data_IF_957248236609
#
_entry.id   IF_957248236609
#
_cell.length_a   1.000
_cell.length_b   1.000
_cell.length_c   1.000
_cell.angle_alpha   90.00
_cell.angle_beta   90.00
_cell.angle_gamma   90.00
#
_symmetry.space_group_name_H-M   'P 1'
#
loop_
_entity.id
_entity.type
_entity.pdbx_description
1 polymer ?
#
# COMPACT_ATOMS: atom_id res chain seq x y z
N UNK A 1 -29.95 1.74 1.53
CA UNK A 1 -28.47 2.22 0.88
C UNK A 1 -27.83 3.34 1.89
N UNK A 2 -28.93 3.99 2.96
CA UNK A 2 -27.94 5.10 3.75
C UNK A 2 -26.57 4.61 4.40
N UNK A 3 -26.47 3.30 4.28
CA UNK A 3 -25.36 2.74 5.24
C UNK A 3 -23.75 2.84 4.72
N UNK A 4 -23.71 3.15 3.10
CA UNK A 4 -22.97 3.56 2.49
C UNK A 4 -22.69 5.22 1.84
N UNK A 5 -22.74 6.37 2.56
CA UNK A 5 -23.10 7.27 2.54
C UNK A 5 -21.68 7.61 3.55
N UNK A 6 -20.97 8.46 3.14
CA UNK A 6 -19.85 8.55 3.77
C UNK A 6 -18.56 7.87 3.84
N UNK A 7 -18.73 6.60 3.00
CA UNK A 7 -17.84 5.50 3.13
C UNK A 7 -16.61 5.58 1.95
N UNK A 8 -15.44 4.93 1.99
CA UNK A 8 -14.78 4.95 0.77
C UNK A 8 -15.14 3.52 -0.07
N UNK A 9 -15.60 3.37 -1.02
CA UNK A 9 -16.07 2.28 -2.02
C UNK A 9 -15.43 2.19 -2.74
N UNK A 10 -15.67 0.37 -3.14
CA UNK A 10 -14.95 -0.30 -4.48
C UNK A 10 -15.82 -0.68 -5.05
N UNK A 11 -16.25 -0.01 -6.47
CA UNK A 11 -17.35 -1.15 -7.07
C UNK A 11 -16.09 -1.99 -7.82
N UNK A 12 -17.07 -2.95 -8.04
CA UNK A 12 -15.81 -4.63 -8.26
C UNK A 12 -16.76 -5.38 -9.71
N UNK A 13 -16.55 -5.25 -10.31
CA UNK A 13 -16.83 -5.60 -11.90
C UNK A 13 -16.45 -6.86 -12.28
N UNK A 14 -16.90 -7.85 -12.03
CA UNK A 14 -16.17 -9.19 -12.11
C UNK A 14 -17.59 -10.35 -12.84
N UNK A 15 -16.87 -11.38 -12.85
CA UNK A 15 -17.80 -12.79 -13.25
C UNK A 15 -17.14 -14.06 -12.85
N UNK A 16 -17.81 -15.50 -12.68
CA UNK A 16 -17.68 -16.89 -12.15
C UNK A 16 -16.79 -17.12 -13.85
N UNK A 17 -17.86 -16.64 -14.84
CA UNK A 17 -16.40 -17.65 -15.97
C UNK A 17 -15.57 -16.65 -16.40
N UNK A 18 -14.90 -15.81 -15.79
CA UNK A 18 -13.75 -14.46 -16.01
C UNK A 18 -12.56 -15.45 -15.28
N UNK A 19 -11.39 -15.33 -15.50
CA UNK A 19 -10.47 -16.80 -15.28
C UNK A 19 -9.66 -15.35 -14.16
N UNK A 20 -9.15 -14.22 -15.37
CA UNK A 20 -8.87 -13.34 -14.33
C UNK A 20 -9.45 -12.70 -13.01
N UNK A 21 -10.52 -12.88 -13.30
CA UNK A 21 -11.14 -12.74 -12.23
C UNK A 21 -11.42 -13.35 -11.27
N UNK A 22 -11.09 -14.55 -11.13
CA UNK A 22 -11.30 -15.33 -9.93
C UNK A 22 -9.71 -15.15 -9.33
N UNK A 23 -8.75 -15.35 -10.30
CA UNK A 23 -7.14 -14.85 -9.75
C UNK A 23 -7.06 -13.80 -8.73
N UNK A 24 -7.97 -12.58 -9.37
CA UNK A 24 -8.36 -11.11 -8.66
C UNK A 24 -8.79 -11.66 -7.14
N UNK A 25 -9.77 -12.40 -7.00
CA UNK A 25 -10.34 -12.28 -5.79
C UNK A 25 -9.95 -12.88 -4.28
N UNK A 26 -8.86 -13.51 -4.58
CA UNK A 26 -7.88 -13.71 -3.61
C UNK A 26 -7.24 -12.51 -3.11
N UNK A 27 -6.38 -11.41 -3.98
CA UNK A 27 -5.99 -10.28 -3.43
C UNK A 27 -6.46 -9.38 -3.19
N UNK A 28 -8.17 -9.31 -3.77
CA UNK A 28 -9.06 -8.56 -3.61
C UNK A 28 -9.35 -8.94 -1.61
N UNK A 29 -9.74 -9.78 -1.75
CA UNK A 29 -9.96 -10.19 -0.01
C UNK A 29 -8.87 -10.13 0.59
N UNK A 30 -7.53 -10.19 0.59
CA UNK A 30 -6.65 -10.02 1.49
C UNK A 30 -6.81 -8.20 1.92
N UNK A 31 -6.68 -7.21 0.89
CA UNK A 31 -6.66 -5.99 0.51
C UNK A 31 -8.05 -5.41 1.24
N UNK A 32 -8.99 -6.00 1.05
CA UNK A 32 -10.23 -6.09 1.99
C UNK A 32 -10.21 -6.45 3.43
N UNK A 33 -9.74 -7.24 3.86
CA UNK A 33 -9.45 -7.35 4.96
C UNK A 33 -8.43 -6.32 5.85
N UNK A 34 -7.69 -6.19 5.32
CA UNK A 34 -6.27 -5.27 5.96
C UNK A 34 -6.81 -4.02 6.16
N UNK A 35 -7.64 -3.05 5.28
CA UNK A 35 -8.13 -2.01 4.99
C UNK A 35 -9.25 -1.96 5.58
N UNK A 36 -9.96 -3.05 5.80
CA UNK A 36 -11.39 -2.86 7.05
C UNK A 36 -10.47 -3.03 8.59
N UNK A 37 -10.09 -3.61 8.54
CA UNK A 37 -9.33 -3.80 9.69
C UNK A 37 -8.73 -2.43 10.61
N UNK A 38 -8.48 -1.30 9.64
CA UNK A 38 -7.89 0.19 9.59
C UNK A 38 -9.12 1.51 9.58
N UNK A 39 -9.86 1.16 8.27
CA UNK A 39 -11.24 2.02 8.55
C UNK A 39 -12.53 1.11 8.25
N UNK A 40 -12.98 0.96 9.37
CA UNK A 40 -14.69 0.04 9.22
C UNK A 40 -15.45 1.12 7.98
N UNK A 41 -15.01 2.19 7.74
CA UNK A 41 -15.98 3.46 6.77
C UNK A 41 -15.79 2.62 5.27
N UNK A 42 -14.89 1.35 4.99
CA UNK A 42 -14.25 1.30 3.91
C UNK A 42 -15.59 0.03 3.48
N UNK A 43 -15.51 -0.14 1.81
CA UNK A 43 -16.97 -1.50 1.71
C UNK A 43 -15.99 -1.68 -0.06
N UNK A 44 -16.84 -2.98 -0.04
CA UNK A 44 -16.63 -3.52 -1.44
C UNK A 44 -17.86 -3.96 -1.69
N UNK A 45 -18.07 -3.60 -3.08
CA UNK A 45 -19.54 -3.97 -4.01
C UNK A 45 -19.71 -4.74 -5.12
N UNK A 46 -19.53 -6.11 -5.41
CA UNK A 46 -19.53 -7.10 -6.41
C UNK A 46 -20.94 -6.57 -7.41
N UNK A 47 -20.40 -6.18 -8.64
CA UNK A 47 -21.20 -5.99 -9.47
C UNK A 47 -21.08 -7.09 -10.47
N UNK A 48 -21.59 -8.12 -10.83
CA UNK A 48 -22.03 -9.42 -11.47
C UNK A 48 -22.06 -9.12 -13.05
N UNK A 49 -21.24 -9.65 -13.79
CA UNK A 49 -21.54 -10.40 -15.58
C UNK A 49 -21.64 -11.06 -15.81
N UNK A 50 -22.13 -12.14 -14.49
CA UNK A 50 -22.72 -13.87 -14.75
C UNK A 50 -24.12 -13.41 -15.74
N UNK A 51 -24.38 -14.89 -15.85
CA UNK A 51 -25.17 -15.07 -16.54
C UNK A 51 -26.58 -15.73 -16.23
N UNK A 52 -26.30 -16.47 -15.14
CA UNK A 52 -27.54 -17.09 -14.45
C UNK A 52 -27.35 -16.22 -12.85
N UNK A 53 -28.47 -16.91 -11.98
CA UNK A 53 -28.10 -16.39 -10.67
C UNK A 53 -27.45 -17.56 -10.04
N UNK A 54 -27.63 -18.79 -10.44
CA UNK A 54 -26.61 -19.94 -9.50
C UNK A 54 -24.49 -19.79 -9.97
N UNK A 55 -24.76 -18.91 -11.01
CA UNK A 55 -23.11 -18.84 -11.25
C UNK A 55 -22.60 -17.36 -10.86
N UNK A 56 -23.64 -16.58 -10.07
CA UNK A 56 -23.93 -15.39 -9.48
C UNK A 56 -23.84 -16.03 -8.13
N UNK A 57 -24.40 -16.85 -7.33
CA UNK A 57 -24.40 -17.25 -6.06
C UNK A 57 -23.19 -17.87 -5.73
N UNK A 58 -22.58 -18.61 -6.81
CA UNK A 58 -21.82 -19.76 -5.97
C UNK A 58 -20.02 -18.95 -5.74
N UNK A 59 -19.96 -17.67 -6.73
CA UNK A 59 -19.13 -17.05 -7.18
C UNK A 59 -19.27 -16.06 -6.20
N UNK A 60 -20.40 -15.03 -5.57
CA UNK A 60 -20.36 -14.09 -4.71
C UNK A 60 -20.39 -15.10 -3.09
N UNK A 61 -20.45 -16.44 -3.08
CA UNK A 61 -20.42 -17.09 -2.04
C UNK A 61 -18.66 -17.38 -0.74
N UNK A 62 -17.92 -16.57 -2.40
CA UNK A 62 -16.66 -16.62 -2.11
C UNK A 62 -16.11 -15.49 -1.04
N UNK A 63 -16.71 -14.45 -1.36
CA UNK A 63 -16.50 -12.83 -1.09
C UNK A 63 -16.76 -11.97 0.26
N UNK A 64 -15.89 -11.29 1.07
CA UNK A 64 -16.56 -11.47 2.56
C UNK A 64 -17.61 -10.06 2.31
N UNK A 65 -17.95 -9.57 1.01
CA UNK A 65 -18.51 -8.09 0.91
C UNK A 65 -19.88 -7.99 0.96
N UNK A 66 -20.34 -7.10 0.19
CA UNK A 66 -21.83 -6.84 -0.53
C UNK A 66 -21.53 -6.78 -2.03
N UNK A 67 -22.84 -7.54 -2.16
CA UNK A 67 -23.09 -7.37 -3.82
C UNK A 67 -24.51 -6.46 -4.09
N UNK A 68 -24.63 -5.78 -6.12
CA UNK A 68 -25.26 -5.48 -6.44
C UNK A 68 -26.36 -6.74 -6.56
N UNK A 69 -27.47 -7.16 -6.60
CA UNK A 69 -28.47 -7.75 -6.74
C UNK A 69 -28.33 -8.48 -7.62
N UNK A 70 -28.64 -9.75 -7.92
CA UNK A 70 -28.03 -10.29 -9.79
C UNK A 70 -29.27 -9.56 -10.48
N UNK A 71 -29.15 -9.21 -11.91
CA UNK A 71 -30.22 -8.44 -12.51
C UNK A 71 -30.55 -7.35 -12.16
N UNK A 72 -30.22 -6.76 -11.01
CA UNK A 72 -29.96 -5.25 -10.73
C UNK A 72 -30.17 -4.49 -12.12
N UNK A 73 -31.11 -3.13 -12.23
CA UNK A 73 -30.94 -2.48 -13.18
C UNK A 73 -29.88 -1.43 -13.53
N UNK A 74 -29.53 -1.22 -12.04
CA UNK A 74 -28.15 -0.18 -11.80
C UNK A 74 -27.15 -0.40 -12.32
N UNK A 75 -27.02 -2.05 -12.75
CA UNK A 75 -25.55 -2.17 -13.26
C UNK A 75 -25.11 -1.97 -14.53
N UNK A 76 -26.19 -1.70 -15.37
CA UNK A 76 -25.98 -0.93 -16.65
C UNK A 76 -25.91 0.28 -17.04
N UNK A 77 -26.84 1.07 -15.90
CA UNK A 77 -26.18 2.48 -15.53
C UNK A 77 -24.60 2.45 -15.00
N UNK A 78 -24.38 1.52 -14.34
CA UNK A 78 -22.85 1.64 -13.05
C UNK A 78 -21.78 1.44 -14.43
N UNK A 79 -22.26 0.17 -15.16
CA UNK A 79 -21.04 -0.29 -16.58
C UNK A 79 -21.23 1.22 -17.49
N UNK A 80 -22.38 1.66 -17.94
CA UNK A 80 -22.39 3.26 -19.16
C UNK A 80 -21.67 4.35 -18.25
N UNK A 81 -21.80 4.61 -16.80
CA UNK A 81 -21.10 6.18 -16.17
C UNK A 81 -19.46 5.59 -16.01
N UNK A 82 -19.21 4.04 -15.75
CA UNK A 82 -18.12 4.04 -15.53
C UNK A 82 -16.65 3.45 -16.68
N UNK A 83 -17.68 3.70 -17.97
CA UNK A 83 -16.97 2.78 -19.15
C UNK A 83 -16.53 1.95 -18.91
N UNK A 84 -17.04 0.47 -18.49
CA UNK A 84 -16.40 -0.82 -18.25
C UNK A 84 -16.35 -1.57 -19.41
N UNK A 85 -15.28 -1.63 -20.21
CA UNK A 85 -15.26 -2.44 -21.12
C UNK A 85 -14.86 -3.77 -21.22
N UNK A 86 -14.40 -4.39 -20.01
CA UNK A 86 -14.27 -5.87 -19.96
C UNK A 86 -13.80 -6.18 -18.38
N UNK A 87 -13.75 -6.87 -17.76
CA UNK A 87 -13.83 -7.35 -16.06
C UNK A 87 -12.35 -8.41 -16.14
N UNK A 88 -11.62 -8.47 -15.30
CA UNK A 88 -12.26 -7.72 -14.03
C UNK A 88 -11.49 -5.92 -14.09
N UNK A 89 -12.64 -4.83 -13.47
CA UNK A 89 -12.30 -3.68 -13.29
C UNK A 89 -12.91 -3.61 -11.67
N UNK A 90 -12.33 -2.39 -11.49
CA UNK A 90 -12.20 -1.91 -10.06
C UNK A 90 -12.36 -0.40 -10.31
N UNK A 91 -13.56 0.33 -9.49
CA UNK A 91 -13.38 1.84 -9.61
C UNK A 91 -13.46 2.26 -8.11
N UNK A 92 -12.80 3.22 -7.17
CA UNK A 92 -12.70 3.29 -6.26
C UNK A 92 -13.68 4.97 -6.54
N UNK A 93 -14.38 4.83 -5.15
CA UNK A 93 -15.92 6.40 -4.80
C UNK A 93 -15.29 6.06 -3.46
N UNK A 94 -14.92 7.71 -3.21
CA UNK A 94 -14.46 8.48 -2.34
C UNK A 94 -15.85 8.48 -1.60
N UNK A 95 -15.63 9.15 0.03
CA UNK A 95 -16.90 9.66 0.79
C UNK A 95 -17.54 10.47 0.56
N UNK A 96 -17.65 11.41 -0.64
CA UNK A 96 -18.06 12.32 -1.32
C UNK A 96 -19.13 11.80 -2.15
N UNK A 97 -18.92 10.50 -2.33
CA UNK A 97 -19.45 9.85 -3.70
C UNK A 97 -18.93 10.23 -4.96
N UNK A 98 -17.70 10.79 -5.06
CA UNK A 98 -17.27 11.01 -6.21
C UNK A 98 -16.22 10.14 -6.42
N UNK A 99 -15.51 9.82 -8.12
CA UNK A 99 -15.16 8.40 -8.32
C UNK A 99 -13.54 9.26 -8.21
N UNK A 100 -12.49 8.38 -7.13
CA UNK A 100 -11.09 8.83 -6.81
C UNK A 100 -10.91 8.27 -8.24
N UNK A 101 -10.77 6.59 -8.49
CA UNK A 101 -10.18 6.89 -10.01
C UNK A 101 -10.68 5.12 -10.62
N UNK A 102 -10.80 4.98 -11.73
CA UNK A 102 -10.85 4.09 -11.87
C UNK A 102 -10.19 2.55 -12.70
N UNK A 103 -8.78 2.98 -11.48
CA UNK A 103 -7.84 1.82 -12.40
C UNK A 103 -7.65 1.50 -10.80
N UNK A 104 -8.44 1.42 -9.89
CA UNK A 104 -7.94 0.55 -8.47
C UNK A 104 -7.89 -0.69 -8.26
N UNK A 105 -8.23 -1.89 -9.97
CA UNK A 105 -7.93 -3.04 -9.98
C UNK A 105 -6.06 -3.12 -10.00
N UNK A 106 -5.61 -2.01 -10.60
CA UNK A 106 -4.17 -2.51 -11.16
C UNK A 106 -3.77 -2.02 -10.04
N UNK A 107 -4.12 -0.91 -9.07
CA UNK A 107 -3.37 -0.46 -7.21
C UNK A 107 -3.54 -1.54 -6.32
N UNK A 108 -4.70 -2.32 -6.58
CA UNK A 108 -4.86 -3.19 -5.68
C UNK A 108 -3.83 -4.34 -6.26
N UNK A 109 -3.73 -5.13 -7.26
CA UNK A 109 -3.09 -5.90 -7.86
C UNK A 109 -1.30 -5.93 -7.72
N UNK A 110 -0.85 -4.61 -7.16
CA UNK A 110 0.38 -4.01 -7.56
C UNK A 110 0.71 -3.55 -5.89
N UNK A 111 0.05 -2.99 -5.27
CA UNK A 111 0.10 -2.58 -3.78
C UNK A 111 -0.37 -2.34 -2.98
N UNK A 112 -1.53 -3.79 -2.98
CA UNK A 112 -2.75 -4.44 -2.27
C UNK A 112 -3.42 -3.38 -1.37
N UNK A 113 -3.56 -3.08 -0.14
CA UNK A 113 -3.95 -2.62 1.16
C UNK A 113 -3.22 -1.19 1.20
N UNK A 114 -2.07 -1.17 0.81
CA UNK A 114 -1.52 0.21 1.22
C UNK A 114 -1.66 1.13 0.37
N UNK A 115 -2.19 0.53 -1.22
CA UNK A 115 -2.58 1.40 -2.74
C UNK A 115 -4.04 2.73 -1.34
N UNK A 116 -4.87 2.33 -0.48
CA UNK A 116 -6.32 2.91 0.30
C UNK A 116 -5.05 4.27 0.53
N UNK A 117 -5.86 5.63 0.52
CA UNK A 117 -7.52 5.15 0.29
C UNK A 117 -7.21 5.81 -1.36
N UNK A 118 -6.46 5.19 -2.21
CA UNK A 118 -6.28 5.11 -3.74
C UNK A 118 -6.01 6.66 -4.39
N UNK A 119 -6.31 7.43 -3.26
CA UNK A 119 -5.60 8.73 -4.18
C UNK A 119 -4.24 9.00 -4.92
N UNK A 120 -4.26 10.58 -5.50
CA UNK A 120 -2.65 10.47 -6.47
C UNK A 120 -1.83 10.92 -5.11
N UNK A 121 -2.12 11.32 -4.70
CA UNK A 121 -1.46 11.34 -3.44
C UNK A 121 -0.70 10.55 -2.29
N UNK A 122 -1.48 9.79 -2.28
CA UNK A 122 -1.33 8.49 -2.14
C UNK A 122 -0.46 7.40 -3.03
N UNK A 123 -0.66 7.77 -4.22
CA UNK A 123 0.59 6.91 -5.41
C UNK A 123 1.57 7.58 -5.32
N UNK A 124 1.66 8.93 -5.32
CA UNK A 124 3.33 9.75 -5.28
C UNK A 124 3.79 9.60 -3.87
N UNK A 125 3.36 9.66 -2.53
CA UNK A 125 3.96 8.85 -1.38
C UNK A 125 4.81 7.27 -1.53
N UNK A 126 3.56 6.27 -2.56
CA UNK A 126 4.21 5.24 -2.59
C UNK A 126 5.61 5.42 -3.45
N UNK A 127 5.11 6.24 -4.71
CA UNK A 127 6.23 6.03 -5.71
C UNK A 127 7.93 6.47 -4.75
N UNK A 128 7.11 7.78 -4.41
CA UNK A 128 8.46 8.38 -3.32
C UNK A 128 8.69 7.29 -2.48
N UNK A 129 8.37 6.68 -1.94
CA UNK A 129 9.66 5.37 -1.09
C UNK A 129 9.74 4.61 -1.81
N UNK A 130 9.24 3.77 -2.99
CA UNK A 130 10.29 2.95 -3.78
C UNK A 130 11.32 3.92 -4.72
N UNK A 131 11.39 4.76 -4.82
CA UNK A 131 12.69 5.43 -5.65
C UNK A 131 13.63 5.99 -4.24
N UNK A 132 13.22 5.78 -3.03
CA UNK A 132 14.02 6.03 -1.87
C UNK A 132 14.40 4.47 -1.74
N UNK A 133 14.14 3.59 -1.96
CA UNK A 133 14.57 2.43 -1.91
C UNK A 133 15.33 1.94 -3.02
N UNK A 134 15.55 2.16 -4.27
CA UNK A 134 16.43 2.27 -4.68
C UNK A 134 17.92 2.63 -4.64
N UNK A 135 18.36 3.44 -3.39
CA UNK A 135 19.17 3.92 -3.22
C UNK A 135 19.81 3.37 -2.10
N UNK A 136 18.81 2.19 -1.85
CA UNK A 136 19.55 1.88 -0.36
C UNK A 136 20.17 0.65 -0.60
N UNK A 137 20.96 -0.55 0.41
CA UNK A 137 21.42 -1.97 -0.12
C UNK A 137 20.38 -2.57 -0.12
N UNK A 138 20.95 -3.46 -0.64
CA UNK A 138 19.82 -4.59 -0.65
C UNK A 138 20.29 -5.49 0.70
N UNK A 139 21.19 -5.67 1.24
CA UNK A 139 21.36 -6.08 2.47
C UNK A 139 22.57 -5.41 3.20
N UNK A 140 22.55 -5.28 4.56
CA UNK A 140 23.18 -4.97 5.42
C UNK A 140 23.59 -5.53 6.86
N UNK A 141 24.48 -5.89 7.40
CA UNK A 141 24.35 -6.33 9.30
C UNK A 141 24.47 -4.85 9.98
N UNK A 142 23.72 -4.70 11.31
CA UNK A 142 23.53 -4.24 12.21
C UNK A 142 23.89 -4.80 13.64
N UNK A 143 23.91 -3.54 13.90
CA UNK A 143 24.03 -3.59 15.80
C UNK A 143 23.16 -4.64 16.39
N UNK A 144 21.51 -4.26 15.88
CA UNK A 144 20.99 -5.15 17.23
C UNK A 144 20.45 -6.18 16.04
N UNK A 145 21.38 -7.27 15.38
CA UNK A 145 21.01 -7.91 14.95
C UNK A 145 22.48 -8.52 14.20
N UNK A 146 23.22 -8.78 14.94
CA UNK A 146 24.63 -9.47 14.82
C UNK A 146 24.86 -10.70 14.08
N UNK A 147 24.19 -11.62 14.50
CA UNK A 147 23.81 -13.27 13.90
C UNK A 147 23.97 -13.01 12.52
N UNK A 148 22.92 -12.54 11.73
CA UNK A 148 22.23 -12.65 10.44
C UNK A 148 22.87 -10.90 9.63
N UNK A 149 22.44 -11.39 8.49
CA UNK A 149 22.61 -10.19 7.36
C UNK A 149 20.82 -9.48 7.35
N UNK A 150 20.69 -8.47 7.31
CA UNK A 150 19.43 -7.83 7.13
C UNK A 150 19.07 -7.72 6.24
N UNK A 151 17.92 -8.49 4.99
CA UNK A 151 17.86 -8.10 3.54
C UNK A 151 16.62 -6.80 3.29
N UNK A 152 16.57 -6.30 2.54
CA UNK A 152 15.77 -5.08 2.28
C UNK A 152 14.03 -5.73 1.63
N UNK A 153 13.80 -5.85 2.04
CA UNK A 153 12.45 -6.36 2.07
C UNK A 153 10.66 -5.44 1.71
N UNK A 154 9.90 -6.08 1.40
CA UNK A 154 8.67 -5.42 1.29
C UNK A 154 8.08 -6.28 2.34
N UNK A 155 7.41 -5.16 3.23
CA UNK A 155 6.20 -5.94 4.10
C UNK A 155 5.09 -5.08 4.33
N UNK A 156 3.99 -5.65 4.36
CA UNK A 156 2.77 -4.30 4.38
C UNK A 156 2.46 -3.18 5.62
N UNK A 157 2.73 -4.42 6.64
CA UNK A 157 2.73 -3.97 8.07
C UNK A 157 4.12 -4.79 9.20
N UNK A 158 4.58 -3.80 9.95
CA UNK A 158 5.41 -4.87 10.80
C UNK A 158 5.43 -4.30 11.94
N UNK A 159 6.74 -4.19 12.80
CA UNK A 159 6.30 -3.78 14.05
C UNK A 159 8.31 -3.85 14.08
N UNK A 160 9.16 -2.04 14.59
CA UNK A 160 10.55 -2.27 14.14
C UNK A 160 10.63 -2.61 14.97
N UNK A 161 12.08 -3.61 15.29
CA UNK A 161 13.11 -3.60 16.28
C UNK A 161 13.63 -2.72 16.91
N UNK A 162 13.57 -2.10 16.49
CA UNK A 162 14.66 -0.50 16.86
C UNK A 162 14.28 0.36 17.74
N UNK A 163 12.74 0.72 17.46
CA UNK A 163 12.25 1.79 17.89
C UNK A 163 10.72 1.11 18.45
N UNK A 164 10.34 0.55 17.96
CA UNK A 164 9.04 -0.04 18.56
C UNK A 164 7.70 0.25 18.03
N UNK A 165 8.08 1.33 17.29
CA UNK A 165 6.77 1.74 16.13
C UNK A 165 6.56 0.60 15.21
N UNK A 166 5.28 1.18 14.35
CA UNK A 166 4.85 0.15 13.60
C UNK A 166 5.42 1.16 12.03
N UNK A 167 5.97 -0.23 11.26
CA UNK A 167 6.19 0.07 9.79
C UNK A 167 5.54 -0.13 8.76
N UNK A 168 5.85 0.47 7.59
CA UNK A 168 5.00 0.45 6.53
C UNK A 168 6.08 -0.08 4.83
N UNK A 169 5.50 -0.89 3.69
CA UNK A 169 6.10 -0.90 2.96
C UNK A 169 7.72 -1.76 2.43
N UNK A 170 8.37 -0.90 3.22
CA UNK A 170 9.84 -1.90 3.32
C UNK A 170 10.50 -1.92 4.66
N UNK A 171 10.92 -2.84 4.89
CA UNK A 171 11.67 -2.96 6.45
C UNK A 171 13.33 -3.54 5.76
N UNK A 172 13.99 -3.77 6.53
CA UNK A 172 15.46 -4.52 6.95
C UNK A 172 15.17 -5.83 7.65
N UNK A 173 15.01 -6.89 6.95
CA UNK A 173 14.51 -7.94 7.43
C UNK A 173 14.93 -9.26 7.67
N UNK A 174 15.31 -10.15 9.25
CA UNK A 174 15.33 -11.45 8.89
C UNK A 174 14.93 -11.93 9.14
N UNK A 175 14.11 -13.40 7.77
CA UNK A 175 12.91 -14.32 8.48
C UNK A 175 13.21 -15.10 9.38
N UNK A 176 14.49 -15.31 9.74
CA UNK A 176 14.81 -16.53 10.40
C UNK A 176 14.98 -16.00 12.41
N UNK A 177 14.82 -14.98 12.91
CA UNK A 177 14.82 -14.46 13.56
C UNK A 177 13.48 -13.75 13.81
N UNK A 178 12.66 -13.51 12.84
CA UNK A 178 11.55 -12.57 13.03
C UNK A 178 11.75 -10.81 13.32
N UNK A 179 13.01 -10.27 12.77
CA UNK A 179 13.59 -9.11 13.39
C UNK A 179 13.19 -8.24 12.27
N UNK A 180 12.87 -7.08 12.71
CA UNK A 180 12.67 -6.37 11.31
C UNK A 180 12.73 -4.74 11.92
N UNK A 181 13.60 -4.02 11.07
CA UNK A 181 14.32 -2.65 11.06
C UNK A 181 13.59 -1.31 10.02
N UNK A 182 12.88 -0.58 10.80
CA UNK A 182 12.33 0.40 9.53
C UNK A 182 14.08 1.15 8.47
N UNK A 183 14.07 1.01 7.38
CA UNK A 183 15.36 1.40 6.87
C UNK A 183 15.60 2.42 7.24
N UNK A 184 14.95 3.43 7.64
CA UNK A 184 15.61 4.85 8.82
C UNK A 184 16.59 4.35 10.01
N UNK A 185 15.76 2.79 10.48
CA UNK A 185 16.91 2.62 12.13
C UNK A 185 17.53 2.25 11.67
N UNK A 186 17.50 0.86 10.25
CA UNK A 186 19.07 0.31 9.69
C UNK A 186 19.83 1.49 9.32
N UNK A 187 20.04 2.35 8.55
CA UNK A 187 20.45 2.77 7.87
C UNK A 187 21.52 4.28 8.92
N UNK A 188 20.48 4.96 9.70
CA UNK A 188 20.68 5.85 10.48
C UNK A 188 21.73 5.02 11.85
N UNK A 189 21.53 4.15 12.16
CA UNK A 189 22.44 3.44 13.33
C UNK A 189 23.35 2.42 12.95
N UNK A 190 23.68 2.24 11.67
CA UNK A 190 24.91 1.75 11.01
C UNK A 190 26.33 2.84 11.23
N UNK A 191 26.49 3.74 11.37
CA UNK A 191 27.17 4.67 11.82
C UNK A 191 28.39 4.28 13.08
N UNK A 192 28.06 3.24 13.05
CA UNK A 192 29.32 2.37 14.07
C UNK A 192 30.34 1.91 13.55
N UNK A 193 31.67 2.90 13.40
CA UNK A 193 32.57 1.99 13.53
C UNK A 193 33.60 2.06 12.03
N UNK A 194 33.68 3.01 11.23
CA UNK A 194 34.80 3.01 10.78
C UNK A 194 36.05 4.33 11.78
N UNK A 195 36.56 3.94 11.87
CA UNK A 195 37.65 4.31 13.15
C UNK A 195 39.26 5.04 11.51
N UNK A 196 37.99 6.25 11.30
CA UNK A 196 39.07 7.04 10.08
C UNK A 196 39.50 8.15 10.77
N UNK A 197 40.61 8.27 11.96
CA UNK A 197 40.60 9.64 12.42
C UNK A 197 41.56 10.45 11.09
N UNK A 198 40.59 11.36 11.08
CA UNK A 198 40.68 12.66 10.44
C UNK A 198 40.85 13.71 11.36
N UNK A 199 41.85 14.61 11.34
CA UNK A 199 42.79 15.79 11.86
C UNK A 199 41.76 17.00 12.18
N UNK A 200 41.49 17.41 12.97
CA UNK A 200 40.43 18.50 13.51
C UNK A 200 40.98 19.46 12.85
N UNK A 201 40.84 20.14 12.25
CA UNK A 201 41.42 21.05 10.93
C UNK A 201 40.67 22.37 11.59
N UNK A 202 41.05 23.05 12.70
CA UNK A 202 40.48 24.19 13.15
C UNK A 202 40.06 24.87 12.37
N UNK A 203 38.37 25.36 12.60
CA UNK A 203 38.67 26.52 11.16
C UNK A 203 39.40 27.92 11.60
N UNK A 204 39.86 28.39 10.52
CA UNK A 204 40.29 30.05 10.13
C UNK A 204 39.36 30.91 11.31
N UNK A 205 40.11 31.79 11.86
CA UNK A 205 39.08 32.97 12.02
C UNK A 205 38.72 33.91 11.46
N UNK A 206 37.61 34.13 11.51
CA UNK A 206 36.92 35.15 10.53
C UNK A 206 35.95 35.23 10.07
N UNK A 207 34.88 34.07 10.10
CA UNK A 207 33.72 33.25 9.59
C UNK A 207 32.54 33.19 10.72
N UNK A 208 31.51 33.77 10.15
CA UNK A 208 30.21 33.71 11.37
C UNK A 208 29.15 33.30 10.06
N UNK A 209 28.59 31.99 10.93
CA UNK A 209 27.19 30.82 10.55
C UNK A 209 26.16 31.28 10.89
N UNK A 210 25.15 31.33 10.39
CA UNK A 210 23.70 31.68 10.93
C UNK A 210 22.73 30.53 10.90
N UNK A 211 23.50 28.84 10.42
CA UNK A 211 22.78 27.71 10.24
C UNK A 211 22.43 27.40 9.15
N UNK A 212 22.39 28.75 8.29
CA UNK A 212 21.97 28.74 6.64
C UNK A 212 23.00 29.20 5.66
N UNK A 213 24.19 29.99 6.00
CA UNK A 213 24.81 30.68 5.62
C UNK A 213 25.93 31.46 6.26
N UNK A 214 27.42 30.87 5.76
CA UNK A 214 28.60 31.73 6.28
C UNK A 214 28.80 32.78 5.64
N UNK A 215 29.35 34.08 6.47
CA UNK A 215 29.81 35.09 6.34
C UNK A 215 30.83 35.54 6.15
N UNK A 216 31.91 36.23 5.60
CA UNK A 216 32.96 36.64 6.85
C UNK A 216 32.98 37.80 7.42
N UNK A 217 33.20 38.14 8.52
CA UNK A 217 33.36 38.79 9.51
C UNK A 217 33.86 40.52 9.40
#
# INVERSE_FOLDING_TARGET
MSDLVGKNILLYFSAQWCSPCRAFVPKLTDAYHKIKAKDSGFEVIFISSDRDQTSFDDFFSEMPWLALPFGDERKESLSKMFKVQGIPKVVAIGPTGRTITTQARDLVADHGADAYPFTDERLQEIEAQYEMAKGWPDKLSHALHEEHELALTQHQIYKCDGCDEEGHVWAFSCEECDFDLHPKCALEDGKGTEDDAMDEEKPEEGWICDGKVCFKA
#
